data_IF_330827205520
#
_entry.id   IF_330827205520
#
_cell.length_a   1.000
_cell.length_b   1.000
_cell.length_c   1.000
_cell.angle_alpha   90.00
_cell.angle_beta   90.00
_cell.angle_gamma   90.00
#
_symmetry.space_group_name_H-M   'P 1'
#
loop_
_entity.id
_entity.type
_entity.pdbx_description
1 polymer ?
#
# COMPACT_ATOMS: atom_id res chain seq x y z
N UNK A 1 -0.01 -9.24 -22.54
CA UNK A 1 -1.15 -8.56 -22.71
C UNK A 1 -1.69 -8.31 -21.36
N UNK A 2 -2.49 -6.86 -21.49
CA UNK A 2 -3.74 -6.77 -20.87
C UNK A 2 -4.92 -7.23 -21.17
N UNK A 3 -5.90 -7.78 -20.51
CA UNK A 3 -7.11 -8.42 -20.93
C UNK A 3 -7.74 -7.23 -21.10
N UNK A 4 -8.12 -6.48 -19.92
CA UNK A 4 -9.18 -5.40 -19.65
C UNK A 4 -8.34 -3.99 -19.47
N UNK A 5 -7.92 -3.38 -19.72
CA UNK A 5 -7.17 -2.26 -19.59
C UNK A 5 -7.92 -1.12 -18.37
N UNK A 6 -9.48 -1.46 -18.20
CA UNK A 6 -9.70 -0.38 -17.06
C UNK A 6 -10.01 -1.09 -15.95
N UNK A 7 -9.85 -2.50 -15.57
CA UNK A 7 -9.75 -3.03 -14.98
C UNK A 7 -8.89 -3.28 -14.09
N UNK A 8 -7.91 -3.39 -14.46
CA UNK A 8 -6.29 -3.48 -14.64
C UNK A 8 -6.15 -2.19 -13.81
N UNK A 9 -6.61 -0.88 -14.25
CA UNK A 9 -5.63 0.09 -14.14
C UNK A 9 -6.85 0.41 -12.14
N UNK A 10 -8.29 0.12 -12.42
CA UNK A 10 -8.40 0.04 -10.85
C UNK A 10 -8.26 -1.17 -10.11
N UNK A 11 -7.30 -1.92 -9.90
CA UNK A 11 -6.73 -3.23 -9.47
C UNK A 11 -5.40 -2.46 -9.29
N UNK A 12 -5.27 -2.10 -9.93
CA UNK A 12 -3.23 -1.09 -9.55
C UNK A 12 -3.54 0.09 -8.56
N UNK A 13 -4.76 0.64 -8.93
CA UNK A 13 -5.19 2.34 -8.25
C UNK A 13 -5.31 1.54 -6.42
N UNK A 14 -6.70 0.21 -6.56
CA UNK A 14 -6.87 -0.38 -5.58
C UNK A 14 -5.87 -0.79 -4.73
N UNK A 15 -4.46 -1.34 -5.11
CA UNK A 15 -3.29 -1.95 -4.75
C UNK A 15 -2.40 -0.59 -4.05
N UNK A 16 -2.44 0.32 -4.61
CA UNK A 16 -2.16 1.58 -4.26
C UNK A 16 -2.72 1.80 -2.84
N UNK A 17 -3.93 2.26 -2.67
CA UNK A 17 -4.56 2.18 -1.77
C UNK A 17 -4.32 1.25 -0.51
N UNK A 18 -4.70 -0.23 -0.41
CA UNK A 18 -4.13 -1.19 0.08
C UNK A 18 -2.42 -1.13 0.64
N UNK A 19 -1.71 -0.80 -0.24
CA UNK A 19 -0.20 -0.64 -0.24
C UNK A 19 0.17 0.35 1.00
N UNK A 20 -0.67 1.98 0.82
CA UNK A 20 -0.72 2.59 1.65
C UNK A 20 -1.48 2.86 2.95
N UNK A 21 -2.55 1.74 3.29
CA UNK A 21 -3.17 1.66 4.44
C UNK A 21 -2.26 0.65 5.41
N UNK A 22 -1.41 -0.29 4.66
CA UNK A 22 -0.31 -1.26 5.09
C UNK A 22 0.68 -0.23 5.52
N UNK A 23 0.97 0.00 4.86
CA UNK A 23 2.15 1.02 5.29
C UNK A 23 2.42 2.01 6.41
N UNK A 24 0.67 2.94 6.59
CA UNK A 24 1.03 3.82 7.61
C UNK A 24 0.01 3.53 8.77
N UNK A 25 -1.13 2.32 8.84
CA UNK A 25 -2.01 2.47 9.65
C UNK A 25 -1.99 1.18 10.05
N UNK A 26 -2.50 -0.18 9.05
CA UNK A 26 -3.27 -1.22 9.93
C UNK A 26 -2.56 -2.50 10.45
N UNK A 27 -2.16 -1.49 11.73
CA UNK A 27 -1.33 -2.64 12.65
C UNK A 27 -2.55 -3.57 13.62
N UNK A 28 -2.33 -4.74 13.65
CA UNK A 28 -3.13 -5.49 14.72
C UNK A 28 -2.42 -5.92 15.86
N UNK A 29 -3.39 -5.06 16.76
CA UNK A 29 -2.55 -4.86 18.31
C UNK A 29 -3.19 -6.56 18.69
N UNK A 30 -1.95 -7.34 19.87
CA UNK A 30 -2.40 -7.87 20.85
C UNK A 30 -2.57 -7.86 21.82
N UNK A 31 -2.95 -8.04 23.16
CA UNK A 31 -2.89 -7.99 24.65
C UNK A 31 -3.88 -8.81 25.09
N UNK A 32 -3.00 -9.71 25.81
CA UNK A 32 -3.11 -11.70 26.78
C UNK A 32 -3.92 -12.14 26.18
N UNK A 33 -3.27 -12.51 24.62
CA UNK A 33 -3.29 -13.55 23.30
C UNK A 33 -4.47 -13.47 22.89
N UNK A 34 -5.28 -12.08 22.88
CA UNK A 34 -6.56 -11.74 22.26
C UNK A 34 -6.14 -10.37 21.38
N UNK A 35 -6.66 -10.40 19.97
CA UNK A 35 -6.75 -8.75 19.42
C UNK A 35 -7.43 -8.18 19.95
N UNK A 36 -7.08 -6.75 20.18
CA UNK A 36 -7.53 -5.71 20.96
C UNK A 36 -8.52 -4.75 20.01
N UNK A 37 -7.89 -4.81 18.78
CA UNK A 37 -8.56 -3.82 18.01
C UNK A 37 -9.90 -3.94 17.77
N UNK A 38 -10.77 -3.23 17.47
CA UNK A 38 -12.34 -3.62 17.68
C UNK A 38 -13.26 -3.15 16.35
N UNK A 39 -12.77 -2.04 15.45
CA UNK A 39 -13.53 -1.61 14.35
C UNK A 39 -12.20 -0.51 13.77
N UNK A 40 -12.78 0.24 12.65
CA UNK A 40 -11.70 0.94 12.18
C UNK A 40 -11.48 2.38 12.75
N UNK A 41 -11.92 2.52 13.99
CA UNK A 41 -11.51 3.44 14.52
C UNK A 41 -9.95 3.09 15.71
N UNK A 42 -9.78 2.15 15.69
CA UNK A 42 -9.08 1.63 16.71
C UNK A 42 -7.84 0.59 15.58
N UNK A 43 -8.23 0.40 14.13
CA UNK A 43 -8.12 -0.41 13.21
C UNK A 43 -7.93 0.82 12.00
N UNK A 44 -7.03 1.50 11.76
CA UNK A 44 -7.16 2.65 10.73
C UNK A 44 -7.07 2.33 9.21
N UNK A 45 -7.46 2.64 8.34
CA UNK A 45 -7.64 2.13 6.77
C UNK A 45 -7.30 3.66 6.16
N UNK A 46 -6.60 3.98 5.38
CA UNK A 46 -6.40 4.97 4.39
C UNK A 46 -8.14 5.74 3.98
N UNK A 47 -8.43 6.95 4.58
CA UNK A 47 -9.40 7.80 4.23
C UNK A 47 -9.19 8.55 2.67
N UNK A 48 -10.15 8.65 2.07
CA UNK A 48 -10.13 9.12 0.87
C UNK A 48 -9.56 10.85 0.79
N UNK A 49 -9.50 11.85 2.01
CA UNK A 49 -8.63 12.85 1.64
C UNK A 49 -7.14 12.28 2.23
N UNK A 50 -6.85 11.39 2.62
CA UNK A 50 -5.60 10.75 2.24
C UNK A 50 -4.60 10.41 0.88
N UNK A 51 -5.84 10.03 0.31
CA UNK A 51 -5.51 9.52 -1.16
C UNK A 51 -4.13 10.27 -1.94
N UNK A 52 -3.48 9.64 -2.45
CA UNK A 52 -2.57 10.81 -3.70
C UNK A 52 -3.67 11.17 -4.81
N UNK A 53 -3.16 12.59 -4.76
CA UNK A 53 -3.93 13.13 -5.98
C UNK A 53 -4.14 12.37 -7.02
N UNK A 54 -3.19 12.06 -7.81
CA UNK A 54 -2.92 11.00 -8.82
C UNK A 54 -2.15 9.65 -8.85
N UNK A 55 -2.66 8.77 -9.71
CA UNK A 55 -2.39 7.73 -9.93
C UNK A 55 -1.70 7.07 -11.04
N UNK A 56 -0.64 6.94 -11.58
CA UNK A 56 -0.08 6.69 -12.76
C UNK A 56 -0.33 5.40 -13.29
N UNK A 57 -0.90 4.48 -14.33
CA UNK A 57 -0.45 3.01 -14.58
C UNK A 57 0.33 2.82 -16.00
N UNK A 58 1.08 2.02 -15.84
CA UNK A 58 1.68 2.07 -17.15
C UNK A 58 1.39 0.57 -17.31
N UNK A 59 1.32 -0.13 -18.86
CA UNK A 59 1.49 -1.32 -19.15
C UNK A 59 2.57 -1.17 -20.06
N UNK A 60 3.47 -2.20 -20.03
CA UNK A 60 4.63 -3.09 -20.64
C UNK A 60 3.76 -4.07 -21.43
N UNK A 61 3.93 -3.85 -22.74
CA UNK A 61 3.93 -4.68 -23.52
C UNK A 61 4.98 -5.81 -23.71
N UNK A 62 5.30 -6.99 -23.55
CA UNK A 62 6.12 -8.24 -23.19
C UNK A 62 6.15 -9.16 -24.36
N UNK A 63 4.94 -9.41 -25.03
CA UNK A 63 4.57 -10.56 -25.89
C UNK A 63 4.28 -11.54 -25.43
N UNK A 64 4.19 -12.11 -23.90
CA UNK A 64 4.29 -12.91 -22.89
C UNK A 64 2.67 -13.02 -22.26
N UNK A 65 2.49 -14.34 -22.46
CA UNK A 65 0.85 -14.78 -21.91
C UNK A 65 0.64 -13.44 -20.75
N UNK A 66 -1.04 -13.59 -20.39
CA UNK A 66 -1.58 -13.09 -19.42
C UNK A 66 -1.03 -13.48 -18.30
N UNK A 67 -0.81 -13.28 -17.11
CA UNK A 67 -0.92 -13.43 -15.89
C UNK A 67 -1.82 -12.83 -14.72
N UNK A 68 -1.71 -12.90 -13.32
CA UNK A 68 -2.55 -12.86 -12.70
C UNK A 68 -2.08 -11.09 -12.52
N UNK A 69 -2.90 -10.28 -12.12
CA UNK A 69 -2.78 -9.11 -11.58
C UNK A 69 -3.57 -8.61 -10.00
N UNK A 70 -3.62 -9.29 -9.62
CA UNK A 70 -4.47 -9.18 -8.08
C UNK A 70 -3.69 -8.38 -7.32
N UNK A 71 -2.68 -9.37 -7.06
CA UNK A 71 -1.37 -9.06 -5.60
C UNK A 71 -0.32 -8.37 -6.04
N UNK A 72 0.56 -8.45 -7.60
CA UNK A 72 1.56 -7.96 -7.19
C UNK A 72 1.43 -6.22 -7.32
N UNK A 73 0.61 -5.30 -7.14
CA UNK A 73 0.50 -3.50 -6.56
C UNK A 73 0.96 -3.64 -5.81
N UNK A 74 0.46 -4.76 -4.64
CA UNK A 74 0.35 -3.97 -3.15
C UNK A 74 1.79 -4.69 -2.18
N UNK A 75 2.12 -5.60 -2.11
CA UNK A 75 3.60 -5.76 -1.95
C UNK A 75 4.72 -5.00 -2.14
N UNK A 76 4.51 -4.52 -3.14
CA UNK A 76 5.30 -3.30 -3.99
C UNK A 76 5.04 -2.21 -3.29
N UNK A 77 4.31 -2.04 -2.72
CA UNK A 77 4.21 -0.17 -2.47
C UNK A 77 4.77 0.01 -0.97
N UNK A 78 4.99 -0.21 -0.40
CA UNK A 78 5.75 -0.19 1.16
C UNK A 78 7.27 -0.01 0.83
N UNK A 79 8.24 -0.58 0.49
CA UNK A 79 9.23 -0.69 0.14
C UNK A 79 9.89 0.95 -0.98
N UNK A 80 8.74 1.11 -2.16
CA UNK A 80 8.73 2.15 -2.96
C UNK A 80 8.59 3.03 -1.97
N UNK A 81 7.03 3.56 -1.69
CA UNK A 81 7.31 4.63 0.08
C UNK A 81 8.27 4.62 0.89
N UNK A 82 8.86 3.88 1.50
CA UNK A 82 10.30 4.30 2.18
C UNK A 82 11.30 4.45 1.86
N UNK A 83 11.50 3.76 0.13
CA UNK A 83 12.54 4.33 -0.25
C UNK A 83 12.40 5.82 -0.80
N UNK A 84 11.57 6.15 -1.23
CA UNK A 84 11.12 7.68 -1.46
C UNK A 84 11.32 8.47 -0.13
N UNK A 85 11.00 7.91 0.79
CA UNK A 85 11.31 8.95 1.91
C UNK A 85 12.61 8.91 2.55
N UNK A 86 13.32 7.79 2.41
CA UNK A 86 14.76 8.19 2.17
C UNK A 86 15.59 9.14 1.10
N UNK A 87 15.16 8.93 0.45
CA UNK A 87 15.29 9.55 -1.06
C UNK A 87 15.37 11.49 -0.48
N UNK A 88 13.83 11.58 0.05
CA UNK A 88 13.75 13.04 0.46
C UNK A 88 15.06 13.09 1.64
N UNK A 89 16.03 12.61 2.03
CA UNK A 89 16.34 13.08 2.96
C UNK A 89 15.72 12.53 4.89
N UNK A 90 14.96 11.75 4.47
CA UNK A 90 14.36 10.74 5.75
C UNK A 90 14.96 10.01 6.43
N UNK A 91 14.86 9.12 7.40
CA UNK A 91 14.78 7.69 8.07
C UNK A 91 15.00 6.47 7.15
N UNK A 92 15.38 5.59 6.91
CA UNK A 92 15.16 4.68 6.60
C UNK A 92 14.59 3.33 8.02
N UNK A 93 13.00 3.40 7.56
CA UNK A 93 11.87 2.47 8.26
C UNK A 93 12.13 1.35 8.12
N UNK A 94 12.09 0.28 8.93
CA UNK A 94 11.90 -1.09 8.91
C UNK A 94 10.99 -1.47 9.73
N UNK A 95 10.03 -1.02 10.03
CA UNK A 95 9.10 -1.56 10.61
C UNK A 95 7.93 -0.83 10.00
N UNK A 96 6.61 -1.45 10.39
CA UNK A 96 5.12 -1.08 9.36
C UNK A 96 4.53 -0.95 10.55
N UNK A 97 3.47 -0.14 10.91
CA UNK A 97 3.27 0.77 10.14
C UNK A 97 4.12 1.62 10.40
N UNK A 98 4.35 2.94 9.43
CA UNK A 98 5.34 3.41 9.62
C UNK A 98 4.96 4.83 10.18
N UNK A 99 5.27 4.55 11.63
CA UNK A 99 5.28 5.47 12.57
C UNK A 99 6.45 6.73 12.73
N UNK A 100 5.59 8.10 13.01
CA UNK A 100 6.90 8.87 13.01
C UNK A 100 7.76 8.50 14.81
N UNK A 101 8.97 8.84 14.17
CA UNK A 101 10.28 8.47 15.25
C UNK A 101 9.86 9.48 15.98
N UNK A 102 9.46 8.90 17.64
CA UNK A 102 9.37 9.57 18.49
C UNK A 102 10.07 10.65 18.90
N UNK A 103 10.16 11.83 18.98
CA UNK A 103 10.83 12.74 18.92
C UNK A 103 11.30 12.66 20.84
#
# INVERSE_FOLDING_TARGET
LVLNPDQATAQMEGAVMMGMSLALYTEINFRDGAVVNSNFHDYPVLRTQEAPPEIHVHYTNTGAPPTGLGEPGVPTFAPALVNAIVAAGGPRYRNLPIKPLAS
#
